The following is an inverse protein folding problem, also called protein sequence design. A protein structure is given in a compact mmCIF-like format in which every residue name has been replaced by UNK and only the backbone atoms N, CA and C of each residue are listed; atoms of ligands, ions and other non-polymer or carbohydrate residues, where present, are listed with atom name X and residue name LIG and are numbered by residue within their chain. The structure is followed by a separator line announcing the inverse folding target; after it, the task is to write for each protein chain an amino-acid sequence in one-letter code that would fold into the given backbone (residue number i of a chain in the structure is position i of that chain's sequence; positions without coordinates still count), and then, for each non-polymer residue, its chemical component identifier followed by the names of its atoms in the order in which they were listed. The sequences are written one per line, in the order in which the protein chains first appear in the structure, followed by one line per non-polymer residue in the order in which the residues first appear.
data_IF_782100795184
#
_entry.id   IF_782100795184
#
_cell.length_a   1.000
_cell.length_b   1.000
_cell.length_c   1.000
_cell.angle_alpha   90.00
_cell.angle_beta   90.00
_cell.angle_gamma   90.00
#
_symmetry.space_group_name_H-M   'P 1'
#
loop_
_entity.id
_entity.type
_entity.pdbx_description
1 polymer ?
#
# COMPACT_ATOMS: atom_id res chain seq x y z
N UNK A 1 13.86 -15.76 7.12
CA UNK A 1 12.94 -15.09 6.56
C UNK A 1 12.69 -14.09 7.02
N UNK A 2 12.74 -12.72 6.58
CA UNK A 2 11.54 -11.48 7.21
C UNK A 2 10.89 -11.30 6.33
N UNK A 3 9.48 -11.13 7.44
CA UNK A 3 8.23 -10.90 7.37
C UNK A 3 8.16 -9.60 7.83
N UNK A 4 7.50 -8.59 6.40
CA UNK A 4 6.86 -7.06 6.33
C UNK A 4 5.48 -7.05 6.07
N UNK A 5 4.58 -6.43 7.32
CA UNK A 5 3.26 -6.08 6.94
C UNK A 5 3.17 -4.90 6.58
N UNK A 6 2.88 -4.32 5.64
CA UNK A 6 2.73 -3.43 5.44
C UNK A 6 1.19 -2.72 5.32
N UNK A 7 0.96 -1.66 6.03
CA UNK A 7 -0.78 -1.31 6.04
C UNK A 7 -0.70 -0.13 5.84
N UNK A 8 -1.50 0.25 4.46
CA UNK A 8 -1.74 1.51 4.05
C UNK A 8 -2.08 2.42 5.50
N UNK A 9 -2.15 3.56 5.55
CA UNK A 9 -2.55 4.58 6.62
C UNK A 9 -2.81 4.64 8.19
N UNK A 10 -1.64 3.49 8.38
CA UNK A 10 -1.58 3.53 9.64
C UNK A 10 -0.70 4.17 10.45
N UNK A 11 -1.62 5.36 11.25
CA UNK A 11 -1.46 6.18 11.89
C UNK A 11 -0.63 6.11 13.30
N UNK A 12 -0.01 6.56 13.66
CA UNK A 12 1.04 5.93 14.64
C UNK A 12 0.45 6.18 16.55
N UNK A 13 -0.18 7.87 16.02
CA UNK A 13 -0.99 8.25 17.47
C UNK A 13 -2.45 7.46 17.57
N UNK A 14 -3.02 7.24 16.39
CA UNK A 14 -4.08 6.61 16.68
C UNK A 14 -3.74 4.97 16.90
N UNK A 15 -2.75 4.78 16.77
CA UNK A 15 -2.20 3.09 17.43
C UNK A 15 -2.34 3.23 18.64
N UNK A 16 -1.13 4.42 19.34
CA UNK A 16 -1.10 4.67 20.64
C UNK A 16 -1.94 5.15 21.61
N UNK A 17 -3.24 5.95 20.75
CA UNK A 17 -4.34 6.58 21.47
C UNK A 17 -4.93 5.59 21.95
N UNK A 18 -5.43 4.51 20.80
CA UNK A 18 -6.42 3.31 21.44
C UNK A 18 -5.88 2.44 21.65
N UNK A 19 -4.54 2.49 22.20
CA UNK A 19 -3.93 0.93 22.74
C UNK A 19 -4.34 -0.04 21.72
N UNK A 20 -3.55 -0.25 20.18
CA UNK A 20 -3.71 -1.32 19.83
C UNK A 20 -2.36 -2.33 19.69
N UNK A 21 -2.41 -3.26 21.10
CA UNK A 21 -1.44 -3.50 21.66
C UNK A 21 -1.13 -4.83 20.21
N UNK A 22 -1.93 -5.49 19.59
CA UNK A 22 -1.61 -6.03 18.58
C UNK A 22 -0.90 -5.91 17.26
N UNK A 23 -0.80 -4.41 17.29
CA UNK A 23 -0.22 -3.62 15.85
C UNK A 23 1.18 -3.12 16.71
N UNK A 24 1.27 -3.02 17.80
CA UNK A 24 2.60 -2.71 18.08
C UNK A 24 4.01 -3.87 18.46
N UNK A 25 4.82 -3.75 17.73
CA UNK A 25 6.15 -4.70 17.87
C UNK A 25 7.01 -4.67 19.15
N UNK A 26 7.86 -5.45 19.69
CA UNK A 26 8.64 -5.07 20.58
C UNK A 26 9.17 -4.11 20.97
N UNK A 27 10.12 -3.93 19.56
CA UNK A 27 10.25 -2.49 19.59
C UNK A 27 9.84 -1.77 18.40
N UNK A 28 9.14 -0.28 18.22
CA UNK A 28 8.29 0.24 17.45
C UNK A 28 8.85 1.99 17.30
N UNK A 29 8.76 2.56 16.66
CA UNK A 29 8.93 3.93 16.32
C UNK A 29 8.51 4.87 15.09
N UNK A 30 9.04 5.72 15.10
CA UNK A 30 8.27 6.80 13.81
C UNK A 30 9.84 6.90 12.81
N UNK A 31 8.98 6.67 11.84
CA UNK A 31 10.25 7.47 10.46
C UNK A 31 10.07 9.04 10.86
N UNK A 32 11.16 9.57 10.84
CA UNK A 32 11.16 11.01 10.01
C UNK A 32 10.84 11.10 8.89
N UNK A 33 10.00 11.31 8.29
CA UNK A 33 9.22 12.10 6.96
C UNK A 33 9.35 14.17 6.73
N UNK A 34 9.50 14.48 7.30
CA UNK A 34 10.04 16.02 7.49
C UNK A 34 11.19 16.64 6.21
N UNK A 35 11.14 15.36 5.35
CA UNK A 35 12.02 15.61 4.31
C UNK A 35 11.07 15.62 3.29
N UNK A 36 10.16 15.29 2.81
CA UNK A 36 8.82 14.86 2.05
C UNK A 36 7.87 16.13 2.13
N UNK A 37 7.58 16.94 1.18
CA UNK A 37 6.59 18.04 1.00
C UNK A 37 5.46 17.15 0.62
N UNK A 38 5.20 16.34 -0.23
CA UNK A 38 4.18 15.52 -0.43
C UNK A 38 3.96 14.26 -0.45
N UNK A 39 4.00 13.75 0.87
CA UNK A 39 4.25 12.20 1.06
C UNK A 39 2.96 11.37 0.95
N UNK A 40 2.95 11.47 -0.19
CA UNK A 40 1.65 10.31 -1.45
C UNK A 40 2.44 8.91 -0.61
N UNK A 41 1.59 7.88 -1.06
CA UNK A 41 1.72 6.55 -0.95
C UNK A 41 2.96 6.06 -2.17
N UNK A 42 2.52 6.62 -2.91
CA UNK A 42 4.13 6.57 -4.10
C UNK A 42 4.89 6.68 -3.72
N UNK A 43 5.23 7.98 -3.36
CA UNK A 43 6.36 8.39 -2.94
C UNK A 43 6.87 8.16 -1.45
N UNK A 44 6.20 7.67 -0.51
CA UNK A 44 6.95 7.06 0.70
C UNK A 44 7.56 5.74 0.58
N UNK A 45 6.40 4.40 -0.61
CA UNK A 45 6.91 3.36 -0.46
C UNK A 45 8.04 3.06 -1.67
N UNK A 46 8.07 4.11 -3.00
CA UNK A 46 9.29 4.55 -3.75
C UNK A 46 10.72 4.34 -2.78
N UNK A 47 10.37 5.37 -1.99
CA UNK A 47 11.80 6.22 -1.13
C UNK A 47 12.05 4.57 -0.56
N UNK A 48 10.89 4.12 0.12
CA UNK A 48 11.09 2.87 1.42
C UNK A 48 12.21 2.14 0.49
N UNK A 49 11.67 1.46 -0.81
CA UNK A 49 12.62 0.14 -1.20
C UNK A 49 13.56 0.77 -1.89
N UNK A 50 13.92 1.94 -2.40
CA UNK A 50 15.09 2.18 -3.33
C UNK A 50 16.09 2.79 -2.16
N UNK A 51 15.42 3.08 -1.03
CA UNK A 51 16.08 4.03 -0.15
C UNK A 51 16.54 5.60 -0.26
N UNK A 52 16.27 5.59 -1.41
CA UNK A 52 16.22 7.09 -1.72
C UNK A 52 15.56 7.85 -1.86
N UNK A 53 15.29 9.39 -1.53
CA UNK A 53 14.20 10.47 -1.74
C UNK A 53 13.56 10.23 -3.25
N UNK A 54 12.50 9.93 -3.39
CA UNK A 54 11.58 9.32 -4.74
C UNK A 54 10.69 10.54 -4.98
N UNK A 55 10.41 11.36 -4.47
CA UNK A 55 9.45 12.53 -4.00
C UNK A 55 9.97 13.47 -5.84
N UNK A 56 10.37 13.92 -6.29
CA UNK A 56 10.99 14.61 -7.24
C UNK A 56 10.80 13.78 -8.05
N UNK A 57 11.32 12.66 -8.28
CA UNK A 57 11.12 11.93 -9.54
C UNK A 57 9.21 11.64 -9.77
N UNK A 58 8.83 11.07 -8.51
CA UNK A 58 7.58 10.62 -8.34
C UNK A 58 6.52 11.44 -8.81
N UNK A 59 6.48 12.90 -8.23
CA UNK A 59 5.85 14.32 -8.73
C UNK A 59 5.77 14.26 -10.33
N UNK A 60 7.28 14.65 -10.80
CA UNK A 60 7.41 14.72 -11.94
C UNK A 60 6.75 13.88 -13.22
N UNK A 61 6.26 12.81 -13.10
CA UNK A 61 5.39 12.28 -13.57
C UNK A 61 3.79 12.35 -13.81
N UNK A 62 3.19 13.16 -12.73
CA UNK A 62 1.85 13.75 -13.12
C UNK A 62 1.13 12.60 -12.10
N UNK A 63 -0.13 13.07 -12.15
CA UNK A 63 -1.16 12.01 -10.96
C UNK A 63 -1.07 10.60 -11.89
N UNK A 64 -1.52 10.26 -13.12
CA UNK A 64 -1.61 8.95 -13.87
C UNK A 64 -0.48 8.43 -13.76
N UNK A 65 0.80 8.55 -14.27
CA UNK A 65 1.51 8.44 -14.55
C UNK A 65 2.11 7.81 -13.47
N UNK A 66 2.19 8.67 -12.18
CA UNK A 66 3.10 8.68 -10.88
C UNK A 66 2.28 6.99 -10.79
N UNK A 67 1.36 6.32 -10.89
CA UNK A 67 0.33 5.16 -10.23
C UNK A 67 1.12 3.98 -11.59
N UNK A 68 1.30 4.18 -12.51
CA UNK A 68 2.09 3.45 -13.68
C UNK A 68 3.71 3.45 -13.43
N UNK A 69 4.50 3.74 -12.43
CA UNK A 69 5.75 3.89 -12.28
C UNK A 69 6.09 2.24 -11.64
N UNK A 70 7.08 2.17 -11.78
CA UNK A 70 7.29 0.73 -10.81
C UNK A 70 8.59 0.43 -11.33
N UNK A 71 9.70 0.36 -10.19
CA UNK A 71 10.71 0.27 -9.77
C UNK A 71 11.44 -1.73 -9.87
N UNK A 72 12.74 -1.48 -10.73
CA UNK A 72 12.98 -3.21 -10.71
C UNK A 72 13.60 -3.91 -9.41
N UNK A 73 13.98 -4.91 -9.65
CA UNK A 73 14.34 -5.74 -8.72
C UNK A 73 15.68 -5.11 -8.36
N UNK A 74 16.53 -4.87 -8.77
CA UNK A 74 18.06 -4.32 -8.89
C UNK A 74 17.71 -2.78 -8.24
N UNK A 75 16.68 -1.87 -8.38
CA UNK A 75 16.83 -0.79 -8.00
C UNK A 75 16.41 -0.49 -6.81
N UNK A 76 16.02 -1.96 -5.94
CA UNK A 76 15.01 -2.26 -4.46
C UNK A 76 16.03 -2.53 -3.92
N UNK A 77 16.07 -2.46 -2.52
CA UNK A 77 16.68 -3.18 -1.63
C UNK A 77 16.41 -4.79 -1.51
N UNK A 78 15.49 -5.38 -2.09
CA UNK A 78 14.88 -6.37 -2.16
C UNK A 78 16.03 -7.21 -2.54
N UNK A 79 16.89 -6.86 -3.91
CA UNK A 79 17.76 -7.28 -4.29
C UNK A 79 18.98 -8.19 -3.37
N UNK A 80 18.76 -7.71 -2.18
CA UNK A 80 20.05 -8.01 -1.44
C UNK A 80 19.12 -9.89 -0.49
N UNK A 81 17.90 -9.82 -1.36
CA UNK A 81 17.70 -11.89 -0.79
C UNK A 81 17.42 -12.31 -2.37
N UNK A 82 17.80 -13.69 -1.50
CA UNK A 82 18.03 -14.99 -2.42
C UNK A 82 16.61 -15.38 -3.50
N UNK A 83 15.25 -14.81 -2.45
CA UNK A 83 14.00 -15.27 -3.31
C UNK A 83 12.77 -14.49 -2.60
N UNK A 84 12.41 -13.07 -2.60
CA UNK A 84 11.83 -12.10 -2.10
C UNK A 84 10.37 -12.60 -2.64
N UNK A 85 9.59 -12.15 -2.28
CA UNK A 85 8.23 -12.29 -2.55
C UNK A 85 7.49 -11.05 -2.35
N UNK A 86 6.94 -9.92 -3.11
CA UNK A 86 6.59 -8.76 -2.48
C UNK A 86 4.98 -8.69 -3.18
N UNK A 87 4.03 -8.40 -2.42
CA UNK A 87 2.44 -8.23 -2.82
C UNK A 87 2.23 -7.58 -3.00
N UNK A 88 1.16 -6.99 -3.83
CA UNK A 88 0.41 -5.68 -3.61
C UNK A 88 1.00 -4.17 -3.52
N UNK A 89 2.29 -4.19 -3.44
CA UNK A 89 3.37 -3.12 -2.70
C UNK A 89 3.33 -2.18 -4.28
N UNK A 90 2.73 -0.71 -3.77
CA UNK A 90 2.62 0.54 -4.54
C UNK A 90 4.47 0.73 -5.09
N UNK A 91 3.92 0.86 -6.23
CA UNK A 91 5.47 0.84 -7.23
C UNK A 91 6.55 0.03 -7.29
N UNK A 92 6.06 -1.24 -7.15
CA UNK A 92 6.29 -2.91 -7.54
C UNK A 92 5.74 -3.69 -8.44
N UNK A 93 4.76 -4.19 -7.00
CA UNK A 93 3.59 -5.10 -7.56
C UNK A 93 2.47 -5.03 -7.53
N UNK A 94 1.83 -3.92 -7.42
CA UNK A 94 0.50 -3.50 -7.25
C UNK A 94 -0.36 -3.36 -8.30
N UNK A 95 -1.64 -3.78 -7.93
CA UNK A 95 -2.79 -4.64 -8.33
C UNK A 95 -3.50 -2.70 -9.48
N UNK A 96 -2.76 -2.68 -10.27
CA UNK A 96 -3.12 -1.37 -10.96
C UNK A 96 -5.18 -1.33 -11.22
N UNK A 97 -5.25 -3.11 -11.67
CA UNK A 97 -6.28 -2.66 -12.29
C UNK A 97 -7.71 -2.64 -11.18
N UNK A 98 -7.12 -3.24 -10.33
CA UNK A 98 -8.10 -3.33 -9.16
C UNK A 98 -7.70 -2.00 -8.15
N UNK A 99 -7.19 -1.35 -8.22
CA UNK A 99 -6.94 -0.08 -7.36
C UNK A 99 -7.00 1.28 -8.29
N UNK A 100 -7.36 1.33 -9.84
CA UNK A 100 -8.38 2.31 -10.28
C UNK A 100 -9.30 2.49 -10.38
N UNK A 101 -9.75 0.75 -10.34
CA UNK A 101 -11.59 0.63 -10.05
C UNK A 101 -12.24 1.46 -8.52
N UNK A 102 -10.87 0.90 -7.53
CA UNK A 102 -11.32 1.60 -5.94
C UNK A 102 -11.41 3.34 -6.18
N UNK A 103 -10.09 3.68 -7.00
CA UNK A 103 -10.22 5.38 -7.29
C UNK A 103 -11.35 5.85 -7.71
N UNK A 104 -11.82 5.08 -8.81
CA UNK A 104 -13.10 5.23 -10.03
C UNK A 104 -14.69 5.19 -8.90
N UNK A 105 -14.30 4.49 -8.20
CA UNK A 105 -15.77 4.23 -6.95
C UNK A 105 -15.56 5.58 -6.42
N UNK A 106 -14.48 6.14 -5.39
CA UNK A 106 -14.13 6.55 -4.45
C UNK A 106 -14.70 8.30 -4.93
N UNK A 107 -14.16 8.60 -6.63
CA UNK A 107 -14.82 9.86 -6.86
C UNK A 107 -15.93 10.05 -7.22
N UNK A 108 -16.68 8.84 -7.61
CA UNK A 108 -18.11 8.45 -7.79
C UNK A 108 -18.73 8.70 -6.62
N UNK A 109 -18.16 8.46 -5.55
CA UNK A 109 -18.89 8.57 -4.41
C UNK A 109 -18.84 10.12 -3.61
N UNK A 110 -17.95 10.55 -4.17
CA UNK A 110 -17.32 12.09 -3.23
C UNK A 110 -17.77 12.91 -4.44
N UNK A 111 -18.15 12.93 -5.66
CA UNK A 111 -17.86 14.16 -6.64
C UNK A 111 -19.41 13.65 -7.75
N UNK A 112 -19.42 12.27 -7.78
CA UNK A 112 -21.02 12.27 -9.08
C UNK A 112 -21.62 12.31 -7.93
N UNK A 113 -22.46 11.02 -7.39
CA UNK A 113 -23.40 10.36 -6.68
C UNK A 113 -23.95 11.66 -5.90
N UNK A 114 -24.99 11.45 -6.03
CA UNK A 114 -26.30 12.82 -5.57
C UNK A 114 -27.44 12.06 -4.63
N UNK A 115 -27.64 12.86 -3.64
CA UNK A 115 -28.09 11.94 -2.34
C UNK A 115 -27.69 10.56 -1.83
N UNK A 116 -28.45 10.51 -0.46
CA UNK A 116 -27.90 9.12 0.38
C UNK A 116 -27.81 7.80 -0.07
N UNK A 117 -29.13 7.67 -1.58
CA UNK A 117 -29.12 6.08 -1.57
C UNK A 117 -28.08 5.95 -2.79
N UNK A 118 -27.89 6.81 -3.75
CA UNK A 118 -26.71 6.66 -4.22
C UNK A 118 -25.42 6.57 -4.09
N UNK A 119 -25.16 7.03 -3.15
CA UNK A 119 -23.82 6.87 -2.29
C UNK A 119 -23.72 6.06 -1.37
N UNK A 120 -25.15 5.01 -0.99
CA UNK A 120 -24.75 3.88 -0.20
C UNK A 120 -24.72 2.77 -1.10
N UNK A 121 -25.03 3.06 -2.56
CA UNK A 121 -25.01 2.25 -3.37
C UNK A 121 -23.44 1.88 -4.08
N UNK A 122 -23.09 2.86 -3.84
CA UNK A 122 -21.50 3.33 -4.32
C UNK A 122 -20.42 2.40 -3.40
N UNK A 123 -20.61 3.15 -2.41
CA UNK A 123 -19.86 2.55 -0.75
C UNK A 123 -20.28 1.10 -0.92
N UNK A 124 -21.31 0.78 -0.98
CA UNK A 124 -21.57 -1.09 -1.01
C UNK A 124 -20.83 -1.78 -2.16
N UNK A 125 -20.56 -1.41 -3.65
CA UNK A 125 -19.88 -1.14 -4.23
C UNK A 125 -18.67 -1.41 -4.18
N UNK A 126 -18.08 -0.20 -3.85
CA UNK A 126 -16.44 -0.09 -3.46
C UNK A 126 -15.95 -0.92 -2.62
N UNK A 127 -16.86 -1.39 -1.22
CA UNK A 127 -16.46 -2.28 0.21
C UNK A 127 -16.76 -3.50 -0.86
N UNK A 128 -17.29 -4.34 -1.65
CA UNK A 128 -16.97 -5.72 -2.13
C UNK A 128 -16.40 -5.72 -2.76
N UNK A 129 -15.59 -4.86 -3.61
CA UNK A 129 -14.79 -4.82 -4.40
C UNK A 129 -13.40 -4.51 -3.99
N UNK A 130 -12.84 -3.85 -2.76
CA UNK A 130 -12.03 -3.90 -1.70
C UNK A 130 -11.95 -5.53 -1.17
N UNK A 131 -13.13 -5.40 -0.76
CA UNK A 131 -12.67 -6.96 0.47
C UNK A 131 -12.57 -8.18 -0.50
N UNK A 132 -12.96 -7.93 -1.36
CA UNK A 132 -12.47 -9.44 -2.50
C UNK A 132 -11.15 -9.28 -2.77
N UNK A 133 -10.56 -8.20 -2.68
CA UNK A 133 -9.09 -7.96 -3.49
C UNK A 133 -8.15 -7.84 -1.84
N UNK A 134 -8.41 -7.67 -0.96
CA UNK A 134 -7.96 -7.74 0.30
C UNK A 134 -8.02 -9.66 0.87
N UNK A 135 -8.96 -10.23 0.44
CA UNK A 135 -9.22 -11.73 0.81
C UNK A 135 -8.35 -12.22 -0.02
N UNK A 136 -7.87 -12.02 -1.15
CA UNK A 136 -7.32 -12.51 -2.34
C UNK A 136 -5.79 -11.97 -1.66
N UNK A 137 -5.49 -10.94 -1.60
CA UNK A 137 -4.15 -10.71 -1.01
C UNK A 137 -3.78 -11.07 -0.09
N UNK A 138 -4.67 -11.67 1.18
CA UNK A 138 -4.22 -12.37 2.78
C UNK A 138 -4.62 -13.55 2.25
N UNK A 139 -4.87 -14.19 1.50
CA UNK A 139 -4.58 -15.66 0.20
C UNK A 139 -3.69 -16.35 0.03
N UNK A 140 -2.97 -15.48 -0.86
CA UNK A 140 -1.80 -15.27 -1.41
C UNK A 140 -0.48 -15.02 -0.25
N UNK A 141 -1.12 -14.34 0.67
CA UNK A 141 0.16 -14.03 1.49
C UNK A 141 0.67 -15.33 2.56
N UNK A 142 -0.52 -15.85 2.90
CA UNK A 142 -0.55 -16.91 3.69
C UNK A 142 0.05 -18.02 3.19
N UNK A 143 -0.25 -18.10 2.50
CA UNK A 143 0.47 -19.06 1.22
C UNK A 143 1.82 -19.06 1.08
N UNK A 144 2.01 -17.69 0.86
CA UNK A 144 3.81 -17.28 0.51
C UNK A 144 4.63 -17.66 1.92
N UNK A 145 3.70 -17.82 3.21
CA UNK A 145 4.31 -17.73 4.06
C UNK A 145 4.59 -19.45 4.61
N UNK A 146 4.36 -20.31 3.71
CA UNK A 146 4.50 -21.48 4.00
C UNK A 146 4.84 -22.12 2.76
N UNK A 147 5.59 -21.05 1.38
CA UNK A 147 6.40 -21.59 0.65
C UNK A 147 8.29 -21.62 0.66
N UNK A 148 8.62 -20.26 2.00
CA UNK A 148 9.52 -21.07 2.49
C UNK A 148 10.43 -19.63 2.38
N UNK A 149 10.22 -18.90 1.43
CA UNK A 149 10.89 -17.27 1.27
C UNK A 149 11.91 -16.59 1.98
N UNK A 150 12.55 -16.44 1.52
CA UNK A 150 14.01 -15.53 2.64
C UNK A 150 13.60 -13.73 3.07
N UNK A 151 12.49 -13.31 2.13
CA UNK A 151 11.51 -12.22 2.48
C UNK A 151 10.41 -12.18 2.18
N UNK A 152 9.43 -11.83 2.50
CA UNK A 152 8.05 -11.64 2.36
C UNK A 152 7.68 -10.08 2.71
N UNK A 153 7.15 -9.69 1.97
CA UNK A 153 6.66 -8.15 1.85
C UNK A 153 4.56 -8.08 1.34
N UNK A 154 4.01 -8.09 2.78
CA UNK A 154 2.74 -7.92 1.94
C UNK A 154 2.20 -6.58 1.98
N UNK A 155 1.64 -5.99 1.40
CA UNK A 155 0.70 -4.80 1.24
C UNK A 155 -1.02 -4.62 1.33
N UNK A 156 -1.19 -4.02 2.74
CA UNK A 156 -2.33 -4.24 2.91
C UNK A 156 -2.88 -2.67 3.02
N UNK A 157 -3.57 -2.33 1.58
CA UNK A 157 -4.28 -0.96 1.65
C UNK A 157 -5.74 -1.09 2.54
N UNK A 158 -6.60 -0.37 2.95
CA UNK A 158 -7.70 -0.05 4.03
C UNK A 158 -8.86 -0.01 2.69
#
# INVERSE_FOLDING_TARGET
MTVVFAVDALEYELVEDFDCANMKQADYGKTDISEFTEPRTMVLWSSFMTGENKEDEILARGDEEMWNTEFSLEETFFSNFEDPKIIDLPGYSYDRSQHERERELLKKFFEEAEGEDEKKEVRKEYNRHGLEHHRRIKEEFLESLEEGHDFLLGYFSA
#
